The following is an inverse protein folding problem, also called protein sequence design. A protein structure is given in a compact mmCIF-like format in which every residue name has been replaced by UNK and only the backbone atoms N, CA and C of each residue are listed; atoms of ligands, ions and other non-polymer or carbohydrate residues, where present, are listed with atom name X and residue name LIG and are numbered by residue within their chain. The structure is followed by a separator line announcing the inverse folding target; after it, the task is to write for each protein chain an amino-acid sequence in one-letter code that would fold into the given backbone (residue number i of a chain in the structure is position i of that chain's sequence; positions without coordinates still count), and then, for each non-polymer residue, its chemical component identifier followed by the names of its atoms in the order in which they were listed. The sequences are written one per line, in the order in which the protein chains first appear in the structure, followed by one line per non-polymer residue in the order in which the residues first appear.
data_IF_631954527344
#
_entry.id   IF_631954527344
#
_cell.length_a   1.000
_cell.length_b   1.000
_cell.length_c   1.000
_cell.angle_alpha   90.00
_cell.angle_beta   90.00
_cell.angle_gamma   90.00
#
_symmetry.space_group_name_H-M   'P 1'
#
loop_
_entity.id
_entity.type
_entity.pdbx_description
1 polymer ?
#
# COMPACT_ATOMS: atom_id res chain seq x y z
N UNK A 1 -28.01 57.41 8.94
CA UNK A 1 -26.68 57.18 8.74
C UNK A 1 -26.14 55.83 8.92
N UNK A 2 -26.30 55.46 7.05
CA UNK A 2 -26.21 54.24 7.29
C UNK A 2 -24.84 53.66 6.69
N UNK A 3 -24.08 52.66 7.39
CA UNK A 3 -22.66 52.24 7.02
C UNK A 3 -22.89 51.02 6.41
N UNK A 4 -22.23 50.75 4.97
CA UNK A 4 -22.19 49.72 4.07
C UNK A 4 -21.58 48.41 4.57
N UNK A 5 -21.88 47.32 4.98
CA UNK A 5 -20.87 46.25 4.81
C UNK A 5 -20.56 46.18 3.10
N UNK A 6 -19.39 46.20 3.02
CA UNK A 6 -19.00 45.88 1.59
C UNK A 6 -18.80 44.49 1.69
N UNK A 7 -19.63 44.10 0.54
CA UNK A 7 -19.58 42.54 -0.16
C UNK A 7 -18.55 42.66 -1.04
N UNK A 8 -16.83 41.87 -1.22
CA UNK A 8 -16.28 41.85 -2.48
C UNK A 8 -17.11 40.39 -2.92
N UNK A 9 -17.78 40.67 -3.85
CA UNK A 9 -17.93 39.42 -4.53
C UNK A 9 -16.70 38.67 -5.43
N UNK A 10 -15.57 38.01 -5.28
CA UNK A 10 -14.91 37.39 -5.34
C UNK A 10 -15.64 36.28 -7.05
N UNK A 11 -15.09 36.29 -7.95
CA UNK A 11 -15.87 35.50 -8.98
C UNK A 11 -14.58 33.86 -8.92
N UNK A 12 -15.58 32.61 -8.63
CA UNK A 12 -14.95 31.46 -8.54
C UNK A 12 -14.48 31.19 -10.15
N UNK A 13 -13.24 31.09 -10.05
CA UNK A 13 -12.44 30.64 -11.63
C UNK A 13 -12.05 29.21 -11.19
N UNK A 14 -12.21 28.25 -12.46
CA UNK A 14 -12.18 26.73 -12.20
C UNK A 14 -10.69 26.52 -11.56
N UNK A 15 -10.95 25.12 -10.96
CA UNK A 15 -10.05 24.47 -10.66
C UNK A 15 -8.91 24.03 -11.89
N UNK A 16 -7.66 24.26 -12.06
CA UNK A 16 -6.79 23.49 -12.39
C UNK A 16 -5.48 23.36 -11.79
N UNK A 17 -5.59 21.80 -11.93
CA UNK A 17 -4.22 21.18 -11.74
C UNK A 17 -3.08 22.09 -11.36
N UNK A 18 -2.69 21.42 -9.83
CA UNK A 18 -1.88 21.63 -9.61
C UNK A 18 -0.91 20.70 -9.96
N UNK A 19 -0.23 21.19 -11.06
CA UNK A 19 0.94 20.81 -11.49
C UNK A 19 1.95 21.64 -11.01
N UNK A 20 3.09 20.74 -10.47
CA UNK A 20 4.51 21.39 -10.43
C UNK A 20 4.98 21.88 -10.95
N UNK A 21 5.00 23.53 -11.17
CA UNK A 21 6.01 24.53 -12.18
C UNK A 21 7.54 23.92 -11.72
N UNK A 22 7.72 22.55 -12.15
CA UNK A 22 9.51 22.23 -12.00
C UNK A 22 10.00 23.48 -12.74
N UNK A 23 10.83 24.41 -12.50
CA UNK A 23 11.62 24.81 -13.59
C UNK A 23 12.68 23.61 -13.42
N UNK A 24 12.43 23.60 -15.38
CA UNK A 24 13.21 22.41 -16.00
C UNK A 24 14.25 22.86 -15.70
N UNK A 25 15.36 22.57 -15.16
CA UNK A 25 16.88 22.40 -15.43
C UNK A 25 16.63 20.76 -15.91
N UNK A 26 17.63 20.68 -16.80
CA UNK A 26 17.84 19.04 -17.48
C UNK A 26 18.41 18.56 -16.66
N UNK A 27 17.99 18.25 -15.57
CA UNK A 27 18.80 17.31 -14.38
C UNK A 27 18.73 16.10 -15.49
N UNK A 28 19.71 15.37 -15.94
CA UNK A 28 19.58 14.11 -16.69
C UNK A 28 19.72 13.14 -14.93
N UNK A 29 18.58 12.99 -14.49
CA UNK A 29 18.57 11.97 -13.84
C UNK A 29 19.35 10.21 -13.58
N UNK A 30 20.41 10.48 -13.68
CA UNK A 30 21.28 9.14 -13.46
C UNK A 30 20.67 8.51 -12.64
N UNK A 31 20.62 7.14 -13.55
CA UNK A 31 19.48 6.04 -13.12
C UNK A 31 20.72 5.67 -11.84
N UNK A 32 20.02 5.59 -10.85
CA UNK A 32 21.16 5.18 -9.71
C UNK A 32 21.01 3.86 -9.40
N UNK A 33 22.05 2.59 -9.61
CA UNK A 33 21.74 1.08 -10.08
C UNK A 33 21.46 0.76 -8.64
N UNK A 34 20.53 -0.19 -7.86
CA UNK A 34 20.49 -0.20 -6.80
C UNK A 34 21.52 -1.11 -6.13
N UNK A 35 21.99 -1.17 -4.84
CA UNK A 35 23.32 -1.81 -4.35
C UNK A 35 22.93 -2.97 -3.49
N UNK A 36 23.55 -4.63 -4.10
CA UNK A 36 23.48 -5.33 -3.12
C UNK A 36 24.24 -5.04 -1.86
N UNK A 37 23.49 -5.30 -0.83
CA UNK A 37 24.28 -4.86 0.97
C UNK A 37 25.42 -6.17 1.13
N UNK A 38 25.57 -7.12 0.15
CA UNK A 38 26.05 -8.40 0.15
C UNK A 38 26.59 -8.94 -0.45
N UNK A 39 27.85 -9.46 -0.80
CA UNK A 39 28.36 -10.08 -1.93
C UNK A 39 27.97 -11.16 -2.62
N UNK A 40 26.85 -11.92 -1.93
CA UNK A 40 25.90 -13.16 -2.71
C UNK A 40 24.96 -12.71 -2.81
N UNK A 41 24.59 -11.37 -3.10
CA UNK A 41 23.39 -11.27 -3.91
C UNK A 41 23.91 -10.03 -5.02
N UNK A 42 23.41 -10.09 -6.09
CA UNK A 42 23.63 -9.62 -7.16
C UNK A 42 22.28 -8.97 -8.02
N UNK A 43 22.17 -7.73 -8.83
CA UNK A 43 21.23 -6.52 -8.67
C UNK A 43 21.66 -6.61 -10.01
N UNK A 44 20.94 -6.48 -11.21
CA UNK A 44 21.15 -6.13 -12.88
C UNK A 44 19.87 -5.71 -13.02
N UNK A 45 19.68 -4.29 -14.12
CA UNK A 45 18.47 -3.73 -14.53
C UNK A 45 18.07 -4.83 -15.86
N UNK A 46 17.07 -5.17 -15.79
CA UNK A 46 16.09 -5.96 -17.00
C UNK A 46 15.82 -5.18 -17.98
N UNK A 47 15.23 -4.47 -17.78
CA UNK A 47 14.86 -3.45 -19.00
C UNK A 47 14.24 -1.98 -18.10
N UNK A 48 13.98 -0.59 -19.28
CA UNK A 48 13.52 0.63 -18.72
C UNK A 48 11.63 0.25 -19.07
N UNK A 49 11.20 0.52 -18.17
CA UNK A 49 9.67 0.43 -17.86
C UNK A 49 8.83 1.47 -18.17
N UNK A 50 9.48 2.84 -18.42
CA UNK A 50 9.59 4.14 -18.41
C UNK A 50 8.27 4.03 -19.75
N UNK A 51 7.35 5.26 -19.11
CA UNK A 51 5.96 5.50 -20.11
C UNK A 51 5.34 6.46 -20.11
N UNK A 52 4.16 7.25 -20.59
CA UNK A 52 2.79 7.92 -19.82
C UNK A 52 2.40 7.72 -18.61
N UNK A 53 2.07 6.10 -19.03
CA UNK A 53 1.13 5.54 -17.49
C UNK A 53 1.98 4.74 -16.71
N UNK A 54 2.62 5.02 -15.73
CA UNK A 54 3.30 4.23 -15.11
C UNK A 54 2.99 3.02 -14.89
N UNK A 55 3.88 2.45 -14.60
CA UNK A 55 3.49 0.40 -14.29
C UNK A 55 3.52 0.23 -12.57
N UNK A 56 2.78 -0.37 -11.92
CA UNK A 56 2.13 -0.16 -10.60
C UNK A 56 1.91 -1.40 -9.94
N UNK A 57 2.10 -2.75 -11.17
CA UNK A 57 1.48 -3.87 -10.27
C UNK A 57 2.56 -4.91 -11.45
N UNK A 58 3.41 -6.27 -10.68
CA UNK A 58 4.12 -7.06 -11.24
C UNK A 58 3.59 -8.12 -10.63
N UNK A 59 2.88 -9.09 -11.71
CA UNK A 59 2.38 -10.69 -11.27
C UNK A 59 3.36 -11.73 -12.07
N UNK A 60 3.63 -13.02 -11.23
CA UNK A 60 3.92 -14.21 -12.34
C UNK A 60 2.88 -15.54 -12.65
N UNK A 61 2.48 -15.81 -13.55
CA UNK A 61 1.40 -16.54 -13.42
C UNK A 61 2.17 -17.87 -13.25
N UNK A 62 1.47 -18.75 -12.25
CA UNK A 62 2.09 -19.69 -11.25
C UNK A 62 1.87 -21.20 -12.26
N UNK A 63 1.24 -21.00 -13.45
CA UNK A 63 1.35 -21.99 -14.56
C UNK A 63 1.90 -22.82 -15.15
N UNK A 64 2.98 -21.11 -15.97
CA UNK A 64 3.87 -21.23 -17.07
C UNK A 64 5.35 -20.53 -16.38
N UNK A 65 5.15 -19.52 -15.46
CA UNK A 65 6.32 -18.65 -14.86
C UNK A 65 6.44 -17.40 -15.70
N UNK A 66 4.99 -17.26 -16.67
CA UNK A 66 5.17 -15.68 -17.48
C UNK A 66 5.24 -14.89 -16.58
N UNK A 67 5.94 -13.44 -16.38
CA UNK A 67 5.79 -12.24 -15.79
C UNK A 67 5.28 -11.17 -16.39
N UNK A 68 3.85 -10.91 -15.94
CA UNK A 68 3.02 -9.37 -15.93
C UNK A 68 3.53 -8.58 -15.97
N UNK A 69 3.44 -7.16 -16.06
CA UNK A 69 3.47 -5.83 -15.98
C UNK A 69 1.79 -5.45 -16.03
N UNK A 70 1.24 -4.44 -14.96
CA UNK A 70 0.26 -3.68 -15.49
C UNK A 70 0.80 -2.32 -14.94
N UNK A 71 -0.10 -1.66 -15.73
CA UNK A 71 -0.16 0.46 -15.34
C UNK A 71 -1.39 0.38 -15.32
N UNK A 72 -1.57 1.84 -14.33
CA UNK A 72 -2.49 2.85 -13.79
C UNK A 72 -3.52 2.74 -15.13
N UNK A 73 -2.88 2.50 -16.19
CA UNK A 73 -3.83 2.85 -17.79
C UNK A 73 -4.64 1.90 -17.74
N UNK A 74 -4.21 0.55 -17.05
CA UNK A 74 -4.76 -1.00 -16.87
C UNK A 74 -4.60 -1.35 -18.14
N UNK A 75 -3.33 -1.22 -18.74
CA UNK A 75 -2.45 -1.71 -19.75
C UNK A 75 -1.62 -3.36 -19.10
N UNK A 76 -1.91 -4.48 -19.77
CA UNK A 76 -1.14 -5.30 -19.20
C UNK A 76 -0.69 -5.92 -20.33
N UNK A 77 1.07 -5.95 -19.68
CA UNK A 77 2.03 -6.31 -20.35
C UNK A 77 2.81 -7.88 -20.52
N UNK A 78 3.43 -8.41 -21.24
CA UNK A 78 4.15 -9.80 -21.01
C UNK A 78 5.19 -9.38 -20.68
N UNK A 79 6.34 -9.39 -19.66
CA UNK A 79 7.31 -9.18 -20.25
C UNK A 79 8.19 -10.25 -20.52
N UNK A 80 8.87 -10.06 -21.61
CA UNK A 80 9.98 -11.38 -21.93
C UNK A 80 11.55 -11.20 -21.52
N UNK A 81 11.66 -11.89 -20.18
CA UNK A 81 13.40 -12.51 -19.73
C UNK A 81 14.25 -12.57 -20.50
N UNK A 82 13.95 -12.99 -21.45
CA UNK A 82 14.94 -13.52 -22.75
C UNK A 82 15.80 -12.90 -23.33
N UNK A 83 14.82 -12.41 -24.25
CA UNK A 83 15.07 -10.67 -24.88
C UNK A 83 14.23 -9.44 -23.89
N UNK A 84 14.72 -8.69 -22.77
CA UNK A 84 14.13 -8.02 -22.21
C UNK A 84 13.39 -6.88 -23.15
N UNK A 85 11.86 -7.31 -23.13
CA UNK A 85 10.68 -5.91 -24.03
C UNK A 85 9.58 -6.74 -23.64
N UNK A 86 8.50 -5.84 -23.71
CA UNK A 86 7.10 -5.50 -22.82
C UNK A 86 6.44 -5.27 -24.09
N UNK A 87 4.99 -6.53 -24.01
CA UNK A 87 4.93 -7.06 -24.98
C UNK A 87 3.09 -6.77 -24.44
N UNK A 88 2.34 -5.94 -25.10
CA UNK A 88 1.06 -5.34 -24.45
C UNK A 88 0.02 -6.67 -25.00
N UNK A 89 -0.54 -7.57 -24.33
CA UNK A 89 -1.12 -8.61 -24.32
C UNK A 89 -2.55 -7.99 -24.00
N UNK A 90 -3.21 -7.29 -22.85
CA UNK A 90 -4.51 -6.73 -22.67
C UNK A 90 -4.59 -5.10 -22.85
N UNK A 91 -5.27 -4.48 -23.42
CA UNK A 91 -5.27 -3.29 -23.44
C UNK A 91 -6.83 -2.85 -22.46
N UNK A 92 -6.36 -1.93 -21.48
CA UNK A 92 -7.92 -1.21 -20.78
C UNK A 92 -9.44 -1.70 -21.79
N UNK A 93 -9.05 -1.54 -22.72
CA UNK A 93 -10.40 -1.39 -23.82
C UNK A 93 -10.87 -3.26 -23.27
N UNK A 94 -9.75 -4.22 -23.14
CA UNK A 94 -10.25 -5.50 -23.28
C UNK A 94 -11.42 -5.72 -22.32
N UNK A 95 -10.98 -5.15 -20.96
CA UNK A 95 -11.68 -5.40 -19.53
C UNK A 95 -12.48 -4.00 -18.80
N UNK A 96 -12.34 -2.84 -19.95
CA UNK A 96 -13.03 -1.63 -19.01
C UNK A 96 -12.76 -0.38 -18.25
N UNK A 97 -11.27 -1.23 -17.48
CA UNK A 97 -10.60 -0.17 -16.29
C UNK A 97 -9.41 0.43 -16.87
N UNK A 98 -9.29 1.86 -16.80
CA UNK A 98 -8.67 2.90 -17.15
C UNK A 98 -8.21 3.66 -16.21
N UNK A 99 -8.45 3.36 -15.10
CA UNK A 99 -7.69 3.69 -13.25
C UNK A 99 -7.11 2.71 -12.81
N UNK A 100 -6.49 1.26 -13.16
CA UNK A 100 -6.12 0.34 -12.43
C UNK A 100 -5.69 0.68 -11.19
N UNK A 101 -5.48 -0.20 -10.37
CA UNK A 101 -4.29 -0.13 -9.03
C UNK A 101 -4.04 -1.27 -8.32
N UNK A 102 -4.50 -2.50 -8.78
CA UNK A 102 -4.12 -3.76 -8.08
C UNK A 102 -4.72 -4.95 -9.36
N UNK A 103 -2.84 -5.77 -9.14
CA UNK A 103 -3.58 -6.71 -10.31
C UNK A 103 -2.84 -8.12 -9.56
N UNK A 104 -3.30 -9.09 -9.57
CA UNK A 104 -2.99 -10.48 -8.91
C UNK A 104 -3.57 -11.57 -10.31
N UNK A 105 -2.69 -12.54 -9.88
CA UNK A 105 -2.83 -14.01 -10.75
C UNK A 105 -3.25 -15.19 -10.17
N UNK A 106 -4.58 -15.75 -10.40
CA UNK A 106 -4.78 -16.93 -9.33
C UNK A 106 -4.08 -18.40 -10.17
N UNK A 107 -4.10 -19.19 -9.08
CA UNK A 107 -2.90 -20.69 -9.73
C UNK A 107 -3.87 -21.26 -11.06
N UNK A 108 -5.14 -20.92 -11.30
CA UNK A 108 -5.74 -21.18 -12.29
C UNK A 108 -5.24 -20.47 -13.51
N UNK A 109 -4.28 -19.42 -13.31
CA UNK A 109 -3.95 -18.44 -14.52
C UNK A 109 -5.05 -17.55 -14.63
N UNK A 110 -6.37 -17.20 -13.61
CA UNK A 110 -7.43 -16.13 -13.84
C UNK A 110 -6.56 -15.05 -13.29
N UNK A 111 -6.60 -13.74 -14.05
CA UNK A 111 -5.74 -12.22 -13.56
C UNK A 111 -7.31 -11.78 -13.15
N UNK A 112 -7.11 -11.16 -12.41
CA UNK A 112 -7.80 -9.85 -11.36
C UNK A 112 -7.07 -8.76 -11.54
N UNK A 113 -7.95 -7.84 -11.63
CA UNK A 113 -7.55 -6.30 -12.00
C UNK A 113 -8.32 -5.39 -11.10
N UNK A 114 -8.25 -4.58 -10.59
CA UNK A 114 -9.36 -3.30 -9.53
C UNK A 114 -8.82 -2.02 -9.85
N UNK A 115 -10.11 -1.55 -10.20
CA UNK A 115 -9.39 -0.18 -10.97
C UNK A 115 -10.53 0.44 -9.89
N UNK A 116 -10.34 1.66 -9.64
CA UNK A 116 -11.47 2.95 -9.40
C UNK A 116 -11.97 4.08 -10.17
N UNK A 117 -12.95 4.02 -10.53
CA UNK A 117 -13.50 5.71 -11.33
C UNK A 117 -13.98 6.20 -10.10
N UNK A 118 -13.90 7.46 -10.70
CA UNK A 118 -14.10 9.39 -10.68
C UNK A 118 -15.72 9.08 -11.09
N UNK A 119 -16.40 9.48 -10.10
CA UNK A 119 -18.15 9.68 -10.45
C UNK A 119 -18.27 10.67 -9.77
N UNK A 120 -19.72 11.14 -10.15
CA UNK A 120 -20.43 12.46 -10.18
C UNK A 120 -20.09 12.77 -8.52
N UNK A 121 -20.41 14.34 -7.90
CA UNK A 121 -20.53 14.36 -6.75
C UNK A 121 -19.51 14.22 -5.85
N UNK A 122 -18.06 13.79 -6.50
CA UNK A 122 -16.54 13.79 -5.59
C UNK A 122 -17.20 12.46 -5.01
N UNK A 123 -17.19 11.20 -5.81
CA UNK A 123 -17.25 9.96 -5.42
C UNK A 123 -16.48 8.96 -6.06
N UNK A 124 -15.86 7.85 -6.00
CA UNK A 124 -15.37 6.59 -6.25
C UNK A 124 -16.52 5.45 -6.38
N UNK A 125 -15.92 4.84 -7.38
CA UNK A 125 -16.57 3.38 -7.46
C UNK A 125 -15.62 2.72 -7.80
N UNK A 126 -15.39 1.51 -7.23
CA UNK A 126 -14.27 1.04 -7.61
C UNK A 126 -15.04 -0.60 -8.53
N UNK A 127 -14.14 -1.07 -9.64
CA UNK A 127 -14.60 -2.06 -10.58
C UNK A 127 -13.38 -3.48 -9.96
N UNK A 128 -14.01 -4.42 -9.89
CA UNK A 128 -12.84 -5.69 -10.08
C UNK A 128 -13.53 -6.77 -11.02
N UNK A 129 -12.44 -6.67 -11.83
CA UNK A 129 -12.69 -7.45 -13.43
C UNK A 129 -11.91 -9.05 -13.39
N UNK A 130 -12.51 -10.22 -13.87
CA UNK A 130 -11.83 -11.00 -13.73
C UNK A 130 -10.98 -11.94 -15.41
N UNK A 131 -9.72 -11.73 -15.61
CA UNK A 131 -9.68 -12.42 -17.29
C UNK A 131 -9.57 -14.33 -17.51
N UNK A 132 -10.52 -15.04 -17.52
CA UNK A 132 -10.73 -16.11 -17.34
C UNK A 132 -10.18 -16.72 -18.66
N UNK A 133 -8.73 -17.73 -18.24
CA UNK A 133 -8.35 -18.17 -19.41
C UNK A 133 -8.78 -18.95 -20.36
N UNK A 134 -8.68 -18.96 -21.64
CA UNK A 134 -9.78 -19.56 -22.68
C UNK A 134 -9.35 -21.20 -23.25
N UNK A 135 -9.53 -22.51 -23.60
CA UNK A 135 -8.74 -22.73 -24.48
C UNK A 135 -8.28 -22.32 -26.07
N UNK A 136 -7.53 -22.06 -26.64
CA UNK A 136 -6.96 -21.39 -27.52
C UNK A 136 -6.33 -19.94 -27.40
N UNK A 137 -6.38 -19.66 -26.15
CA UNK A 137 -5.35 -18.81 -25.90
C UNK A 137 -6.08 -17.33 -25.72
N UNK A 138 -5.72 -16.53 -24.98
CA UNK A 138 -6.44 -15.24 -24.42
C UNK A 138 -7.22 -15.78 -23.41
N UNK A 139 -8.28 -14.70 -23.30
CA UNK A 139 -8.47 -14.53 -21.40
C UNK A 139 -10.44 -13.73 -22.10
N UNK A 140 -11.23 -14.59 -21.74
CA UNK A 140 -12.23 -14.04 -21.51
C UNK A 140 -12.48 -13.40 -20.46
N UNK A 141 -13.39 -11.94 -20.60
CA UNK A 141 -13.17 -10.96 -19.56
C UNK A 141 -14.33 -10.38 -18.93
N UNK A 142 -14.59 -10.27 -17.85
CA UNK A 142 -15.83 -10.34 -16.70
C UNK A 142 -15.63 -9.21 -15.73
N UNK A 143 -17.06 -8.76 -15.16
CA UNK A 143 -16.95 -8.03 -13.95
C UNK A 143 -17.09 -9.37 -13.28
N UNK A 144 -16.54 -8.98 -11.90
CA UNK A 144 -16.24 -9.99 -10.77
C UNK A 144 -17.08 -9.42 -9.47
N UNK A 145 -16.85 -8.31 -9.36
CA UNK A 145 -17.57 -7.29 -8.86
C UNK A 145 -17.33 -5.58 -8.43
N UNK A 146 -18.49 -5.19 -8.32
CA UNK A 146 -18.60 -3.28 -8.17
C UNK A 146 -19.14 -2.96 -6.63
N UNK A 147 -18.58 -2.03 -6.42
CA UNK A 147 -19.06 -1.15 -5.33
C UNK A 147 -20.18 -0.31 -5.66
N UNK A 148 -21.14 0.62 -4.79
CA UNK A 148 -21.99 1.40 -4.85
C UNK A 148 -21.26 2.42 -4.70
N UNK A 149 -21.22 3.61 -5.28
CA UNK A 149 -20.52 4.77 -5.12
C UNK A 149 -20.46 5.13 -3.89
N UNK A 150 -19.02 5.58 -3.63
CA UNK A 150 -18.88 6.15 -2.00
C UNK A 150 -18.08 7.75 -2.22
N UNK A 151 -18.32 8.53 -0.99
CA UNK A 151 -17.52 9.42 -0.85
C UNK A 151 -16.29 9.56 -0.72
N UNK A 152 -15.62 10.34 -1.68
CA UNK A 152 -14.01 11.00 -1.05
C UNK A 152 -14.28 11.97 -0.38
N UNK A 153 -12.78 11.80 -0.07
CA UNK A 153 -12.76 13.19 0.97
C UNK A 153 -11.71 14.18 0.59
N UNK A 154 -11.41 14.60 -1.01
CA UNK A 154 -10.98 15.27 -2.00
C UNK A 154 -9.53 15.82 -0.77
N UNK A 155 -9.25 14.99 -0.64
CA UNK A 155 -7.67 15.06 0.20
C UNK A 155 -6.46 14.30 -0.66
N UNK A 156 -5.61 13.83 -0.33
CA UNK A 156 -4.83 12.89 -1.37
C UNK A 156 -4.76 11.38 -0.54
N UNK A 157 -5.64 11.79 0.59
CA UNK A 157 -5.94 10.58 1.99
C UNK A 157 -6.47 9.28 1.18
N UNK A 158 -7.22 9.33 -0.13
CA UNK A 158 -7.97 8.71 -0.74
C UNK A 158 -7.29 7.39 -1.24
N UNK A 159 -7.06 6.40 -0.31
CA UNK A 159 -6.52 5.33 -0.57
C UNK A 159 -6.93 4.43 -1.38
N UNK A 160 -8.41 4.18 -1.82
CA UNK A 160 -9.31 3.21 -2.20
C UNK A 160 -8.85 1.77 -2.59
N UNK A 161 -9.29 1.44 -3.53
CA UNK A 161 -8.87 -0.30 -3.77
C UNK A 161 -7.89 -0.74 -4.28
N UNK A 162 -7.01 -1.31 -3.76
CA UNK A 162 -5.71 -1.52 -4.63
C UNK A 162 -5.18 -3.02 -4.41
N UNK A 163 -4.67 -3.26 -2.86
CA UNK A 163 -3.79 -4.84 -3.49
C UNK A 163 -4.85 -6.08 -3.26
N UNK A 164 -4.22 -6.77 -3.96
CA UNK A 164 -5.11 -8.07 -4.37
C UNK A 164 -4.23 -9.39 -4.11
N UNK A 165 -5.20 -10.26 -3.59
CA UNK A 165 -4.09 -11.80 -2.74
C UNK A 165 -5.34 -12.59 -3.65
N UNK A 166 -4.75 -13.39 -4.38
CA UNK A 166 -5.92 -15.05 -4.80
C UNK A 166 -5.17 -15.92 -3.40
N UNK A 167 -6.38 -16.62 -3.08
CA UNK A 167 -5.98 -17.70 -2.27
C UNK A 167 -5.15 -18.84 -2.90
N UNK A 168 -5.17 -19.56 -2.23
CA UNK A 168 -3.85 -20.54 -2.37
C UNK A 168 -4.40 -21.62 -3.54
N UNK A 169 -6.27 -21.97 -2.91
CA UNK A 169 -6.94 -23.01 -3.32
C UNK A 169 -7.70 -22.12 -4.26
N UNK A 170 -7.27 -20.49 -4.78
CA UNK A 170 -8.02 -19.71 -5.99
C UNK A 170 -9.42 -19.67 -5.65
N UNK A 171 -10.58 -19.83 -4.63
CA UNK A 171 -11.61 -19.69 -3.94
C UNK A 171 -11.90 -18.78 -3.76
N UNK A 172 -11.55 -17.53 -3.51
CA UNK A 172 -11.13 -16.54 -2.53
C UNK A 172 -10.34 -15.57 -2.96
N UNK A 173 -10.64 -14.67 -3.66
CA UNK A 173 -9.63 -13.51 -3.59
C UNK A 173 -10.09 -12.39 -2.74
N UNK A 174 -8.36 -11.53 -2.38
CA UNK A 174 -8.89 -10.40 -1.03
C UNK A 174 -8.54 -9.65 -1.42
N UNK A 175 -8.95 -8.17 -1.66
CA UNK A 175 -9.01 -7.13 -1.61
C UNK A 175 -8.55 -6.02 -0.79
N UNK A 176 -7.88 -5.27 -0.23
CA UNK A 176 -7.53 -4.24 0.04
C UNK A 176 -8.54 -2.46 -0.02
N UNK A 177 -9.75 -2.18 0.60
CA UNK A 177 -10.00 -0.72 0.18
C UNK A 177 -10.32 0.11 1.52
N UNK A 178 -9.06 0.75 1.31
CA UNK A 178 -8.26 1.76 1.83
C UNK A 178 -9.10 2.94 2.40
N UNK A 179 -9.19 3.65 3.54
CA UNK A 179 -9.43 4.31 4.39
C UNK A 179 -9.64 5.71 3.09
N UNK A 180 -10.41 6.83 3.73
CA UNK A 180 -10.44 7.90 3.07
C UNK A 180 -9.75 9.68 3.85
N UNK A 181 -9.62 8.68 5.01
CA UNK A 181 -8.94 9.72 6.17
C UNK A 181 -6.90 9.36 6.13
N UNK A 182 -6.50 10.60 6.67
CA UNK A 182 -5.17 10.73 7.15
C UNK A 182 -5.14 9.53 8.78
N UNK A 183 -5.75 9.94 9.47
CA UNK A 183 -6.01 9.16 10.81
C UNK A 183 -7.42 9.31 11.37
N UNK A 184 -8.30 9.37 10.87
CA UNK A 184 -9.77 9.48 11.19
C UNK A 184 -10.57 10.55 11.30
N UNK A 185 -9.90 11.55 11.26
CA UNK A 185 -10.66 13.03 10.99
C UNK A 185 -11.55 13.14 10.28
N UNK A 186 -12.75 14.30 10.28
CA UNK A 186 -13.54 14.22 9.57
C UNK A 186 -13.07 15.24 8.18
N UNK A 187 -13.50 14.73 6.91
CA UNK A 187 -13.12 14.71 5.77
C UNK A 187 -14.38 15.13 4.98
N UNK A 188 -14.63 16.41 4.76
CA UNK A 188 -16.31 16.59 4.15
C UNK A 188 -16.75 16.80 3.03
N UNK A 189 -15.27 16.54 2.07
CA UNK A 189 -15.40 17.14 0.89
C UNK A 189 -15.59 18.88 0.48
N UNK A 190 -14.92 19.82 1.08
CA UNK A 190 -15.50 20.95 0.78
C UNK A 190 -17.12 21.31 1.66
N UNK A 191 -17.22 20.44 2.28
CA UNK A 191 -19.08 20.54 3.22
C UNK A 191 -19.97 19.57 1.89
N UNK A 192 -19.58 18.84 0.79
CA UNK A 192 -20.47 18.46 0.18
C UNK A 192 -20.92 16.88 1.03
N UNK A 193 -19.95 16.42 2.03
CA UNK A 193 -20.39 15.22 2.86
C UNK A 193 -19.97 15.80 4.26
N UNK A 194 -20.95 16.50 5.10
CA UNK A 194 -20.44 16.93 6.17
C UNK A 194 -20.32 15.64 7.26
N UNK A 195 -19.38 15.90 8.41
CA UNK A 195 -19.17 15.22 9.31
C UNK A 195 -18.67 13.59 9.11
N UNK A 196 -18.63 13.58 7.54
CA UNK A 196 -18.02 12.10 6.96
C UNK A 196 -16.53 12.07 7.29
N UNK A 197 -16.57 10.48 7.97
CA UNK A 197 -15.17 9.72 7.85
C UNK A 197 -15.17 8.94 7.31
N UNK A 198 -15.00 7.60 8.17
CA UNK A 198 -14.67 6.57 7.15
C UNK A 198 -16.44 6.22 6.94
N UNK A 199 -16.71 5.19 5.64
CA UNK A 199 -17.97 5.31 5.43
C UNK A 199 -17.62 3.31 5.19
N UNK A 200 -18.79 3.05 5.14
CA UNK A 200 -19.05 1.43 4.97
C UNK A 200 -18.27 0.50 4.17
N UNK A 201 -17.36 0.51 2.58
CA UNK A 201 -16.56 -0.01 2.32
C UNK A 201 -15.14 0.63 2.26
N UNK A 202 -15.07 1.58 3.16
CA UNK A 202 -13.17 2.44 3.50
C UNK A 202 -12.73 1.54 4.70
N UNK A 203 -11.32 1.54 4.93
CA UNK A 203 -10.47 0.49 6.08
C UNK A 203 -10.46 -0.57 6.55
N UNK A 204 -10.81 -1.79 5.56
CA UNK A 204 -11.39 -2.73 5.50
C UNK A 204 -10.49 -3.64 4.48
N UNK A 205 -10.35 -5.16 4.71
CA UNK A 205 -10.49 -6.32 3.52
C UNK A 205 -11.20 -6.61 3.57
N UNK A 206 -11.75 -6.81 2.11
CA UNK A 206 -12.61 -7.57 1.26
C UNK A 206 -12.53 -9.03 1.14
N UNK A 207 -12.98 -9.88 0.71
CA UNK A 207 -13.04 -11.17 0.31
C UNK A 207 -13.98 -11.58 -0.39
N UNK A 208 -14.26 -12.50 -1.42
CA UNK A 208 -14.72 -12.26 -2.83
C UNK A 208 -14.64 -13.44 -3.43
N UNK A 209 -15.99 -14.91 -3.47
CA UNK A 209 -15.68 -15.70 -4.16
C UNK A 209 -15.37 -15.61 -5.90
N UNK A 210 -14.03 -16.07 -6.16
CA UNK A 210 -13.42 -16.20 -7.69
C UNK A 210 -14.66 -16.95 -8.30
N UNK A 211 -15.16 -17.54 -8.66
CA UNK A 211 -16.33 -17.78 -9.06
C UNK A 211 -17.53 -17.20 -9.23
N UNK A 212 -17.46 -16.14 -8.46
CA UNK A 212 -19.11 -15.11 -8.81
C UNK A 212 -18.89 -14.27 -9.65
N UNK A 213 -20.36 -13.55 -10.08
CA UNK A 213 -20.01 -12.48 -11.56
C UNK A 213 -20.80 -11.08 -10.70
N UNK A 214 -20.73 -10.16 -11.43
CA UNK A 214 -21.47 -9.32 -11.07
C UNK A 214 -22.15 -8.96 -9.33
N UNK A 215 -20.74 -8.95 -8.66
CA UNK A 215 -21.21 -8.60 -7.07
C UNK A 215 -21.37 -7.67 -6.72
N UNK A 216 -22.64 -7.12 -6.25
CA UNK A 216 -22.65 -5.16 -5.97
C UNK A 216 -22.34 -4.99 -4.01
N UNK A 217 -20.87 -4.66 -3.94
CA UNK A 217 -20.62 -4.20 -2.98
C UNK A 217 -21.32 -3.13 -2.32
N UNK A 218 -22.18 -3.13 -1.10
CA UNK A 218 -23.02 -1.99 -0.41
C UNK A 218 -21.99 -1.10 -0.14
N UNK A 219 -22.13 0.47 -0.01
CA UNK A 219 -21.70 1.25 1.30
C UNK A 219 -22.13 1.23 2.66
N UNK A 220 -22.17 -0.49 3.29
CA UNK A 220 -22.76 -0.35 4.42
C UNK A 220 -21.62 -1.73 4.57
N UNK A 221 -21.12 -1.05 6.12
CA UNK A 221 -20.46 -2.00 6.92
C UNK A 221 -21.11 -3.68 7.37
N UNK A 222 -22.52 -3.31 8.06
CA UNK A 222 -23.28 -4.84 8.49
C UNK A 222 -23.73 -4.95 7.36
N UNK A 223 -24.11 -4.94 6.00
CA UNK A 223 -24.11 -5.83 4.74
C UNK A 223 -22.74 -6.31 4.41
N UNK A 224 -21.45 -5.79 4.34
CA UNK A 224 -20.64 -6.37 3.93
C UNK A 224 -20.31 -8.12 4.84
N UNK A 225 -20.56 -7.29 6.28
CA UNK A 225 -20.22 -8.49 7.48
C UNK A 225 -21.31 -9.66 7.31
N UNK A 226 -22.40 -9.11 7.24
CA UNK A 226 -23.31 -10.31 7.04
C UNK A 226 -23.67 -10.79 5.41
N UNK A 227 -23.27 -10.15 4.63
CA UNK A 227 -23.17 -10.86 3.57
C UNK A 227 -21.64 -11.86 3.53
N UNK A 228 -21.14 -12.04 3.81
CA UNK A 228 -19.97 -12.87 4.37
C UNK A 228 -18.68 -12.34 3.45
N UNK A 229 -18.69 -10.99 2.93
CA UNK A 229 -17.43 -9.78 2.24
C UNK A 229 -16.46 -9.31 3.07
N UNK A 230 -17.38 -9.23 3.92
CA UNK A 230 -16.06 -8.48 5.03
C UNK A 230 -15.34 -9.24 5.35
N UNK A 231 -13.54 -9.24 5.51
CA UNK A 231 -12.61 -10.12 5.55
C UNK A 231 -11.99 -9.69 6.97
N UNK A 232 -11.49 -8.87 6.93
CA UNK A 232 -10.76 -7.80 8.23
C UNK A 232 -11.27 -6.27 8.29
N UNK A 233 -10.97 -5.91 9.27
CA UNK A 233 -11.44 -4.08 9.51
C UNK A 233 -10.54 -3.35 9.93
N UNK A 234 -10.31 -2.22 10.12
CA UNK A 234 -9.87 -1.24 10.43
C UNK A 234 -8.29 -0.95 10.29
N UNK A 235 -7.65 -1.47 8.83
CA UNK A 235 -6.74 -1.06 7.88
C UNK A 235 -7.01 0.21 7.19
N UNK A 236 -5.25 0.79 6.96
CA UNK A 236 -5.54 2.41 6.64
C UNK A 236 -5.33 2.17 5.19
N UNK A 237 -4.53 2.15 4.56
CA UNK A 237 -3.77 1.39 3.22
C UNK A 237 -2.60 0.43 2.89
N UNK A 238 -3.54 -0.90 3.11
CA UNK A 238 -2.71 -1.91 2.98
C UNK A 238 -2.28 -2.32 1.68
N UNK A 239 -1.40 -1.39 0.98
CA UNK A 239 -1.17 -1.25 -0.57
C UNK A 239 -0.87 -3.09 -1.51
N UNK A 240 -0.34 -3.62 -0.21
CA UNK A 240 -0.01 -5.08 -0.78
C UNK A 240 -0.22 -6.39 -0.19
N UNK A 241 -1.01 -7.26 -0.55
CA UNK A 241 -1.05 -8.78 0.37
C UNK A 241 -0.63 -9.60 -0.30
N UNK A 242 -0.19 -10.56 0.49
CA UNK A 242 0.88 -11.70 -0.11
C UNK A 242 0.20 -13.33 1.42
N UNK A 243 0.24 -14.38 0.59
CA UNK A 243 0.44 -15.54 1.60
C UNK A 243 1.50 -15.86 1.73
N UNK A 244 1.73 -16.15 2.87
CA UNK A 244 3.12 -17.04 3.11
C UNK A 244 3.08 -18.59 3.01
N UNK A 245 3.89 -19.24 2.44
CA UNK A 245 4.16 -20.46 2.01
C UNK A 245 3.14 -21.81 3.10
N UNK A 246 3.07 -20.88 4.11
CA UNK A 246 2.24 -21.88 5.08
C UNK A 246 0.21 -21.26 4.95
N UNK A 247 0.54 -20.71 4.32
CA UNK A 247 -1.15 -20.42 3.72
C UNK A 247 -1.70 -19.05 4.85
N UNK A 248 -0.68 -18.31 5.26
CA UNK A 248 -1.00 -17.07 6.41
C UNK A 248 -1.42 -15.97 5.66
N UNK A 249 -1.85 -15.11 5.51
CA UNK A 249 -1.93 -14.13 4.49
C UNK A 249 -1.56 -12.92 5.61
N UNK A 250 -1.05 -12.23 4.67
CA UNK A 250 -0.07 -10.98 5.27
C UNK A 250 -0.17 -10.02 4.41
N UNK A 251 -0.28 -8.28 4.71
CA UNK A 251 -0.38 -7.08 4.58
C UNK A 251 0.87 -6.09 4.81
N UNK A 252 0.78 -5.25 3.70
CA UNK A 252 1.83 -4.07 4.22
C UNK A 252 1.04 -3.16 4.04
N UNK A 253 1.28 -2.26 5.06
CA UNK A 253 0.14 -0.93 5.70
C UNK A 253 0.87 0.60 5.83
N UNK A 254 0.47 1.10 5.21
CA UNK A 254 0.77 2.51 5.37
C UNK A 254 0.49 3.68 6.19
N UNK A 255 1.15 3.61 7.09
CA UNK A 255 0.41 4.92 8.60
C UNK A 255 -0.10 6.23 7.26
N UNK A 256 -0.55 7.22 8.96
CA UNK A 256 -0.85 8.46 8.45
C UNK A 256 0.09 9.06 8.85
N UNK A 257 0.18 10.51 8.34
CA UNK A 257 1.12 11.50 8.66
C UNK A 257 1.58 11.97 10.19
N UNK A 258 2.09 11.33 10.84
CA UNK A 258 2.75 11.55 11.92
C UNK A 258 3.78 10.29 12.03
N UNK A 259 4.53 10.30 12.73
CA UNK A 259 5.89 9.23 13.48
C UNK A 259 5.45 8.07 13.99
N UNK A 260 4.28 7.60 14.05
CA UNK A 260 4.02 5.96 14.10
C UNK A 260 4.59 5.24 13.28
N UNK A 261 4.57 3.69 13.60
CA UNK A 261 4.89 2.76 12.99
C UNK A 261 4.01 2.32 11.57
N UNK A 262 5.40 2.11 10.55
CA UNK A 262 4.78 1.26 9.54
C UNK A 262 4.08 0.39 9.80
N UNK A 263 2.81 -0.97 8.95
CA UNK A 263 2.73 -1.90 10.07
C UNK A 263 2.81 -2.97 8.94
N UNK A 264 3.35 -4.11 9.21
CA UNK A 264 2.79 -5.52 8.89
C UNK A 264 2.21 -6.40 9.61
N UNK A 265 0.76 -6.52 9.19
CA UNK A 265 -0.02 -7.28 9.39
C UNK A 265 -0.43 -8.56 8.72
N UNK A 266 -0.36 -9.43 10.20
CA UNK A 266 -1.13 -11.53 9.98
C UNK A 266 -2.48 -10.90 10.01
N UNK A 267 -3.57 -10.81 8.94
CA UNK A 267 -5.04 -10.84 8.32
C UNK A 267 -5.71 -12.22 8.56
N UNK A 268 -6.61 -11.85 9.61
CA UNK A 268 -7.22 -13.01 10.04
C UNK A 268 -8.83 -12.27 9.80
N UNK A 269 -9.92 -13.60 9.50
CA UNK A 269 -11.04 -13.55 9.54
C UNK A 269 -11.75 -12.73 10.77
N UNK A 270 -12.54 -11.66 10.34
CA UNK A 270 -13.26 -11.31 11.75
C UNK A 270 -12.41 -10.29 12.66
N UNK A 271 -11.58 -10.37 12.75
CA UNK A 271 -10.23 -9.25 13.32
C UNK A 271 -10.41 -7.79 12.53
N UNK A 272 -9.83 -6.85 13.87
CA UNK A 272 -10.03 -5.66 13.55
C UNK A 272 -8.41 -5.14 13.72
N UNK A 273 -7.90 -4.29 13.18
CA UNK A 273 -6.51 -3.88 13.02
C UNK A 273 -5.91 -2.42 13.76
N UNK A 274 -6.83 -1.84 14.26
CA UNK A 274 -6.98 -0.75 14.90
C UNK A 274 -7.37 0.32 14.46
N UNK A 275 -7.15 0.50 12.99
CA UNK A 275 -7.37 2.19 12.55
C UNK A 275 -9.27 2.59 12.50
N UNK A 276 -9.13 4.01 12.87
CA UNK A 276 -8.31 4.81 12.92
C UNK A 276 -8.12 5.10 14.70
N UNK A 277 -8.30 4.06 15.60
CA UNK A 277 -8.00 3.83 16.87
C UNK A 277 -6.79 3.96 17.78
N UNK A 278 -5.70 3.11 17.03
CA UNK A 278 -4.68 2.28 17.44
C UNK A 278 -3.98 2.15 16.07
N UNK A 279 -2.91 2.61 16.16
CA UNK A 279 -1.74 2.90 14.71
C UNK A 279 -0.73 2.84 15.18
N UNK A 280 0.40 2.10 14.43
CA UNK A 280 1.43 1.73 14.56
C UNK A 280 1.89 1.13 16.31
N UNK A 281 0.65 0.71 16.56
CA UNK A 281 0.66 0.10 18.03
C UNK A 281 0.46 0.91 19.27
N UNK A 282 0.22 2.62 18.91
CA UNK A 282 -0.24 3.49 19.56
C UNK A 282 -1.56 3.39 19.88
N UNK A 283 -2.23 4.57 20.81
CA UNK A 283 -3.31 4.86 20.75
C UNK A 283 -3.32 6.17 19.57
N UNK A 284 -4.08 6.37 18.69
CA UNK A 284 -4.17 7.44 17.87
C UNK A 284 -5.00 8.88 18.91
N UNK A 285 -4.12 9.68 19.38
CA UNK A 285 -4.28 10.65 20.17
C UNK A 285 -5.36 11.88 20.35
N UNK A 286 -6.26 12.14 18.93
CA UNK A 286 -7.34 12.78 18.72
C UNK A 286 -8.72 12.06 19.57
N UNK A 287 -9.17 10.76 19.88
CA UNK A 287 -9.57 9.99 20.12
C UNK A 287 -10.08 10.33 22.03
N UNK A 288 -9.10 11.69 22.45
CA UNK A 288 -9.03 12.21 23.93
C UNK A 288 -9.11 13.24 24.10
N UNK A 289 -9.94 14.17 25.09
CA UNK A 289 -10.33 15.32 25.06
C UNK A 289 -9.44 16.04 25.65
N UNK A 290 -8.13 15.48 26.25
CA UNK A 290 -7.45 16.41 26.20
C UNK A 290 -5.65 16.78 25.13
N UNK A 291 -5.93 15.78 24.41
CA UNK A 291 -5.02 16.20 23.21
C UNK A 291 -5.06 17.59 22.58
N UNK A 292 -3.50 17.89 22.91
CA UNK A 292 -2.99 18.87 21.73
C UNK A 292 -1.81 18.84 20.82
N UNK A 293 -2.03 19.25 19.93
CA UNK A 293 -1.48 18.93 18.75
C UNK A 293 -0.25 19.87 18.96
N UNK A 294 -0.07 21.02 19.57
CA UNK A 294 1.16 21.69 19.78
C UNK A 294 2.44 21.17 20.41
N UNK A 295 1.85 20.34 21.73
CA UNK A 295 2.74 19.56 22.34
C UNK A 295 3.09 17.67 21.76
N UNK A 296 2.26 17.39 20.54
CA UNK A 296 2.62 16.34 20.36
C UNK A 296 3.98 16.35 19.45
N UNK A 297 4.54 15.20 19.95
CA UNK A 297 6.54 15.26 19.22
C UNK A 297 6.52 14.01 17.90
N UNK A 298 5.45 13.35 17.75
CA UNK A 298 5.26 12.77 16.58
C UNK A 298 4.54 13.81 15.39
N UNK A 299 4.05 14.73 15.40
CA UNK A 299 3.83 15.39 14.44
C UNK A 299 4.84 16.53 13.33
N UNK A 300 5.07 15.74 12.46
CA UNK A 300 6.41 17.05 11.74
C UNK A 300 5.50 17.49 11.13
N UNK A 301 6.01 18.97 10.85
CA UNK A 301 5.65 20.02 9.67
C UNK A 301 5.45 19.79 8.41
N UNK A 302 6.28 19.12 7.80
CA UNK A 302 6.89 18.72 6.68
C UNK A 302 5.92 18.29 6.24
N UNK A 303 4.98 17.10 6.42
CA UNK A 303 3.70 16.55 5.99
C UNK A 303 2.81 17.38 6.16
N UNK A 304 1.70 17.51 4.75
CA UNK A 304 1.07 17.79 4.74
C UNK A 304 -0.47 18.08 5.83
N UNK A 305 -0.51 17.27 6.08
CA UNK A 305 -1.84 17.02 7.43
C UNK A 305 -1.67 17.94 8.69
N UNK A 306 -0.24 17.90 9.12
CA UNK A 306 0.06 18.55 10.16
C UNK A 306 0.01 20.05 9.66
N UNK A 307 0.83 20.33 8.75
CA UNK A 307 0.90 21.83 8.39
C UNK A 307 -0.51 22.61 8.35
N UNK A 308 -1.09 21.66 7.50
CA UNK A 308 -2.58 21.65 7.29
C UNK A 308 -3.82 21.91 8.71
N UNK A 309 -3.06 21.24 10.11
CA UNK A 309 -3.76 21.55 10.97
C UNK A 309 -4.80 20.46 11.32
N UNK A 310 -4.97 19.52 10.63
CA UNK A 310 -5.56 18.25 10.38
C UNK A 310 -5.60 17.56 11.65
N UNK A 311 -4.60 17.82 12.49
CA UNK A 311 -4.37 17.31 13.79
C UNK A 311 -4.74 18.36 14.66
N UNK A 312 -6.04 17.77 15.37
CA UNK A 312 -6.37 18.60 16.82
C UNK A 312 -7.68 18.04 17.59
N UNK A 313 -8.06 18.68 19.01
CA UNK A 313 -8.50 17.84 19.12
C UNK A 313 -10.44 17.41 19.22
N UNK A 314 -10.59 16.54 19.31
CA UNK A 314 -12.11 16.33 18.41
C UNK A 314 -12.90 15.62 19.50
N UNK A 315 -13.45 16.22 20.10
CA UNK A 315 -15.08 16.25 21.06
C UNK A 315 -15.49 15.03 20.48
N UNK A 316 -15.79 15.19 18.50
CA UNK A 316 -16.55 14.34 18.11
C UNK A 316 -15.86 12.90 17.87
N UNK A 317 -14.61 12.77 18.11
CA UNK A 317 -13.98 11.47 17.59
C UNK A 317 -15.09 9.90 17.83
N UNK A 318 -14.83 9.33 16.97
CA UNK A 318 -15.53 7.83 16.73
C UNK A 318 -14.93 6.93 18.29
N UNK A 319 -16.34 6.93 18.91
CA UNK A 319 -15.81 5.51 19.99
C UNK A 319 -15.65 4.26 19.34
N UNK A 320 -14.28 3.94 20.48
CA UNK A 320 -13.64 2.70 19.53
C UNK A 320 -14.61 1.49 20.23
N UNK A 321 -14.93 0.67 19.53
CA UNK A 321 -15.65 -0.43 19.49
C UNK A 321 -15.20 -1.33 20.03
N UNK A 322 -16.35 -2.31 20.49
CA UNK A 322 -15.95 -3.49 22.03
C UNK A 322 -15.28 -4.42 21.53
N UNK A 323 -14.29 -4.46 20.34
CA UNK A 323 -13.70 -5.68 19.85
C UNK A 323 -12.40 -5.20 19.81
N UNK A 324 -11.91 -6.96 20.53
CA UNK A 324 -9.90 -6.66 20.14
C UNK A 324 -9.44 -6.05 19.54
N UNK A 325 -8.05 -4.81 19.20
CA UNK A 325 -7.48 -4.74 18.20
C UNK A 325 -6.23 -5.53 18.29
N UNK A 326 -6.08 -5.69 16.61
CA UNK A 326 -4.83 -6.75 16.61
C UNK A 326 -3.71 -5.87 16.10
N UNK A 327 -2.58 -6.34 16.80
CA UNK A 327 -1.41 -5.01 17.09
C UNK A 327 -0.41 -5.62 15.96
N UNK A 328 0.27 -4.64 15.32
CA UNK A 328 1.09 -5.16 14.35
C UNK A 328 2.42 -6.15 14.62
N UNK A 329 2.78 -6.86 13.65
CA UNK A 329 3.85 -7.81 14.04
C UNK A 329 5.26 -6.71 14.54
N UNK A 330 5.71 -7.67 15.70
CA UNK A 330 7.06 -7.21 15.81
C UNK A 330 8.22 -7.29 15.23
N UNK A 331 8.95 -5.96 14.66
CA UNK A 331 10.45 -6.19 14.36
C UNK A 331 11.18 -5.93 15.06
N UNK A 332 12.17 -6.76 15.62
CA UNK A 332 13.27 -6.91 16.47
C UNK A 332 14.42 -6.51 15.52
N UNK A 333 14.50 -5.75 14.39
CA UNK A 333 15.90 -5.58 13.63
C UNK A 333 16.35 -6.23 12.89
N UNK A 334 17.56 -5.58 12.71
CA UNK A 334 18.18 -4.61 12.61
C UNK A 334 18.16 -3.34 11.88
N UNK A 335 16.85 -3.82 11.10
CA UNK A 335 16.60 -2.64 10.27
C UNK A 335 15.67 -1.95 10.04
N UNK A 336 14.62 -1.43 9.58
CA UNK A 336 13.56 -0.42 9.40
C UNK A 336 12.62 -0.78 10.76
N UNK A 337 13.49 -0.05 12.19
CA UNK A 337 13.07 -0.01 13.21
C UNK A 337 13.24 1.08 13.82
N UNK A 338 13.59 2.29 13.20
CA UNK A 338 13.61 4.00 13.72
C UNK A 338 12.51 4.32 14.40
N UNK A 339 12.57 5.14 15.71
CA UNK A 339 11.28 5.24 16.01
C UNK A 339 11.51 7.06 16.52
N UNK A 340 10.97 7.36 16.63
CA UNK A 340 10.61 8.70 18.03
C UNK A 340 10.31 8.52 18.98
N UNK A 341 10.50 8.98 20.12
CA UNK A 341 10.09 9.43 21.32
C UNK A 341 8.69 10.11 21.86
N UNK A 342 7.67 9.47 21.75
CA UNK A 342 6.89 10.81 22.32
C UNK A 342 6.77 11.81 22.93
N UNK A 343 7.11 11.57 24.40
CA UNK A 343 7.70 12.79 24.90
C UNK A 343 8.79 13.66 24.52
N UNK A 344 10.28 12.57 24.24
CA UNK A 344 11.17 13.92 24.15
C UNK A 344 11.13 14.32 22.56
N UNK A 345 10.26 13.85 21.96
CA UNK A 345 10.98 14.10 20.01
C UNK A 345 12.29 13.28 19.47
N UNK A 346 13.08 12.46 20.44
CA UNK A 346 14.25 12.27 19.84
C UNK A 346 14.03 10.25 18.84
N UNK A 347 14.77 10.74 18.07
CA UNK A 347 14.94 9.15 17.53
C UNK A 347 16.01 8.52 17.80
N UNK A 348 15.65 7.66 17.58
CA UNK A 348 16.45 6.46 18.25
C UNK A 348 16.31 5.05 17.37
N UNK A 349 17.24 4.08 16.96
CA UNK A 349 17.88 3.08 16.44
C UNK A 349 16.36 2.21 17.38
N UNK A 350 15.41 0.67 17.46
CA UNK A 350 14.96 0.58 18.38
C UNK A 350 16.02 -0.73 18.62
N UNK A 351 16.72 -1.51 17.60
CA UNK A 351 17.72 -2.89 18.12
C UNK A 351 19.30 -2.27 19.06
N UNK A 352 19.40 -0.79 18.78
CA UNK A 352 20.34 -0.15 19.79
C UNK A 352 20.16 -0.31 21.05
N UNK A 353 18.55 0.08 21.24
CA UNK A 353 17.78 0.16 22.70
C UNK A 353 17.16 -1.38 23.38
N UNK A 354 17.62 -2.70 22.43
CA UNK A 354 17.41 -3.52 22.86
C UNK A 354 15.71 -3.73 22.67
N UNK A 355 15.06 -3.50 22.37
CA UNK A 355 13.93 -3.32 22.16
C UNK A 355 13.13 -3.82 20.77
N UNK A 356 12.25 -3.70 20.40
CA UNK A 356 11.45 -4.06 18.65
C UNK A 356 10.32 -3.43 18.87
N UNK A 357 9.77 -3.07 17.43
CA UNK A 357 9.20 -1.76 17.38
C UNK A 357 7.83 -2.64 16.26
N UNK A 358 6.74 -1.80 15.87
CA UNK A 358 5.77 -2.17 15.55
C UNK A 358 5.67 -1.95 14.17
N UNK A 359 6.79 -2.95 13.67
CA UNK A 359 6.57 -3.87 12.43
C UNK A 359 7.98 -2.44 11.89
N UNK A 360 7.66 -1.53 10.97
CA UNK A 360 8.29 -0.42 10.11
C UNK A 360 8.79 1.18 10.81
N UNK A 361 9.81 1.56 10.76
CA UNK A 361 10.19 3.11 10.66
C UNK A 361 8.89 3.52 9.95
N UNK A 362 8.61 4.72 10.43
CA UNK A 362 7.22 5.61 9.74
C UNK A 362 7.36 6.11 8.86
N UNK A 363 6.65 6.22 8.13
CA UNK A 363 6.64 6.76 6.39
C UNK A 363 7.47 6.22 5.46
N UNK A 364 7.66 4.82 5.66
CA UNK A 364 8.51 3.94 4.79
C UNK A 364 7.58 4.11 3.48
N UNK A 365 6.41 3.77 3.88
CA UNK A 365 5.67 3.53 2.79
C UNK A 365 6.09 1.74 2.62
N UNK A 366 5.64 0.79 3.11
CA UNK A 366 6.31 -0.90 3.15
C UNK A 366 4.64 -0.42 2.00
N UNK A 367 5.50 -1.41 0.34
CA UNK A 367 4.36 -1.67 -0.73
C UNK A 367 4.83 -3.28 -0.75
N UNK A 368 5.47 -3.54 -2.09
CA UNK A 368 5.64 -4.73 -2.76
C UNK A 368 5.75 -5.75 -1.64
N UNK A 369 5.41 -6.94 -1.42
CA UNK A 369 5.37 -7.87 -0.41
C UNK A 369 5.60 -9.73 -1.13
N UNK A 370 6.44 -10.11 -1.24
CA UNK A 370 6.85 -11.08 -2.03
C UNK A 370 7.60 -12.22 -0.61
N UNK A 371 7.06 -13.81 -0.69
CA UNK A 371 7.45 -15.02 0.27
C UNK A 371 8.30 -15.90 -0.59
N UNK A 372 9.04 -16.60 -0.41
CA UNK A 372 9.56 -17.82 -0.72
C UNK A 372 8.82 -18.96 -1.20
N UNK A 373 7.61 -18.80 -1.93
CA UNK A 373 6.55 -20.09 -1.80
C UNK A 373 7.44 -21.54 -2.44
N UNK A 374 8.84 -21.70 -2.98
CA UNK A 374 8.88 -22.66 -3.73
C UNK A 374 9.93 -23.13 -2.58
N UNK A 375 10.52 -22.45 -1.39
CA UNK A 375 11.54 -22.54 -0.54
C UNK A 375 12.83 -22.80 -0.84
N UNK A 376 12.88 -22.36 -2.13
CA UNK A 376 13.97 -22.48 -3.55
C UNK A 376 15.56 -21.72 -3.02
N UNK A 377 15.22 -21.07 -1.80
CA UNK A 377 16.51 -19.93 -1.39
C UNK A 377 17.25 -20.81 -0.63
N UNK A 378 18.29 -20.26 -0.04
CA UNK A 378 19.68 -20.59 1.23
C UNK A 378 18.58 -20.84 2.24
N UNK A 379 19.17 -21.41 3.16
CA UNK A 379 18.70 -22.15 4.22
C UNK A 379 18.68 -20.61 5.15
N UNK A 380 19.30 -19.59 4.75
CA UNK A 380 18.94 -18.00 5.80
C UNK A 380 17.98 -17.72 5.15
N UNK A 381 17.21 -17.51 4.17
CA UNK A 381 15.83 -17.00 3.50
C UNK A 381 15.01 -17.61 3.15
N UNK A 382 14.89 -19.13 3.33
CA UNK A 382 13.79 -20.21 3.04
C UNK A 382 12.86 -19.98 3.47
N UNK A 383 11.84 -19.79 2.70
CA UNK A 383 10.17 -19.62 3.18
C UNK A 383 10.13 -18.54 3.85
N UNK A 384 10.99 -17.18 3.54
CA UNK A 384 10.89 -15.58 4.43
C UNK A 384 10.12 -15.31 3.50
N UNK A 385 9.81 -13.48 4.17
CA UNK A 385 9.18 -12.91 2.83
C UNK A 385 10.29 -11.57 3.01
N UNK A 386 9.84 -11.07 1.96
CA UNK A 386 10.65 -9.84 1.07
C UNK A 386 9.43 -8.40 0.76
N UNK A 387 9.99 -7.46 1.73
CA UNK A 387 9.36 -6.22 1.05
C UNK A 387 10.14 -4.80 1.00
N UNK A 388 9.17 -4.47 0.13
CA UNK A 388 9.74 -2.88 -0.30
C UNK A 388 9.25 -1.86 0.27
N UNK A 389 10.43 -0.75 0.58
CA UNK A 389 10.41 0.50 1.36
C UNK A 389 9.82 1.98 0.18
N UNK A 390 8.95 2.33 -0.74
CA UNK A 390 8.48 2.89 -1.49
C UNK A 390 9.31 4.25 -1.31
N UNK A 391 9.37 4.74 0.00
CA UNK A 391 9.35 6.47 -0.04
C UNK A 391 11.20 6.89 0.14
N UNK A 392 11.44 8.03 -0.23
CA UNK A 392 12.87 8.30 -0.44
C UNK A 392 12.70 9.17 1.80
N UNK A 393 14.12 8.48 2.18
CA UNK A 393 14.46 8.84 3.15
C UNK A 393 15.37 9.92 3.56
N UNK A 394 15.58 10.15 5.05
CA UNK A 394 16.81 10.77 5.44
C UNK A 394 17.69 10.38 5.94
N UNK A 395 18.29 9.48 5.61
CA UNK A 395 19.50 8.56 6.07
C UNK A 395 20.21 8.90 8.01
N UNK A 396 20.09 10.35 7.92
CA UNK A 396 21.08 11.11 8.73
C UNK A 396 20.35 12.10 9.74
N UNK A 397 18.72 12.23 9.07
CA UNK A 397 17.85 13.15 9.80
C UNK A 397 16.88 12.97 9.67
N UNK A 398 15.44 14.39 9.71
CA UNK A 398 14.12 13.96 9.15
C UNK A 398 13.62 15.28 8.76
N UNK A 399 14.57 15.42 7.25
CA UNK A 399 14.45 16.94 6.64
C UNK A 399 13.18 16.82 5.77
N UNK A 400 12.77 15.41 5.42
CA UNK A 400 12.06 14.99 4.07
C UNK A 400 10.91 14.63 4.71
N UNK A 401 9.86 15.07 3.64
CA UNK A 401 8.07 14.15 4.17
C UNK A 401 8.22 12.09 3.86
N UNK A 402 9.31 11.90 4.51
CA UNK A 402 9.81 10.17 4.36
C UNK A 402 10.40 9.54 5.84
N UNK A 403 10.52 8.27 5.83
CA UNK A 403 10.96 7.82 7.04
C UNK A 403 12.73 8.84 7.65
N UNK A 404 12.39 8.73 8.41
CA UNK A 404 13.12 9.58 9.61
C UNK A 404 14.74 8.63 9.93
N UNK A 405 15.61 9.34 9.65
CA UNK A 405 17.13 8.40 10.29
C UNK A 405 17.41 7.34 9.52
N UNK A 406 16.62 7.12 8.39
CA UNK A 406 16.50 5.82 7.59
C UNK A 406 16.16 6.14 6.21
N UNK A 407 16.96 5.93 5.48
CA UNK A 407 16.83 6.12 3.81
C UNK A 407 16.03 5.32 2.66
N UNK A 408 15.00 4.68 3.21
CA UNK A 408 14.29 4.18 2.57
C UNK A 408 14.75 3.65 1.34
N UNK A 409 13.70 3.09 0.26
CA UNK A 409 13.90 2.98 -1.67
C UNK A 409 14.83 1.66 -1.21
N UNK A 410 14.64 0.92 -0.74
CA UNK A 410 15.44 -0.41 -0.20
C UNK A 410 14.42 -1.80 -0.31
N UNK A 411 14.96 -2.88 -0.47
CA UNK A 411 14.32 -4.01 0.01
C UNK A 411 15.05 -4.77 1.44
N UNK A 412 13.78 -5.34 2.13
CA UNK A 412 14.16 -5.79 3.34
C UNK A 412 13.56 -7.40 3.60
N UNK A 413 15.11 -8.36 3.96
CA UNK A 413 14.69 -9.46 3.98
C UNK A 413 13.21 -9.41 5.20
N UNK A 414 12.37 -9.84 5.47
CA UNK A 414 12.04 -10.52 6.41
C UNK A 414 11.82 -12.14 6.99
N UNK A 415 12.84 -12.22 8.29
CA UNK A 415 12.97 -13.95 8.69
C UNK A 415 11.45 -13.27 9.80
N UNK A 416 10.65 -14.90 9.68
CA UNK A 416 9.60 -14.84 10.17
C UNK A 416 9.88 -15.52 11.70
N UNK A 417 9.52 -15.40 12.64
CA UNK A 417 9.47 -16.72 13.83
C UNK A 417 8.35 -16.35 14.58
N UNK A 418 7.21 -17.34 14.87
CA UNK A 418 6.05 -18.14 15.30
C UNK A 418 6.33 -18.61 16.52
N UNK A 419 5.86 -17.51 17.62
CA UNK A 419 5.93 -18.08 19.72
C UNK A 419 4.68 -17.59 19.86
N UNK A 420 4.28 -18.90 20.40
CA UNK A 420 3.11 -18.74 21.13
C UNK A 420 1.81 -18.10 20.35
N UNK A 421 1.65 -18.22 19.46
CA UNK A 421 0.74 -18.43 18.22
C UNK A 421 1.10 -16.47 17.95
N UNK A 422 1.73 -16.00 18.39
CA UNK A 422 2.36 -14.66 17.66
C UNK A 422 3.13 -14.29 16.61
N UNK A 423 3.41 -13.65 15.24
CA UNK A 423 4.53 -13.48 14.54
C UNK A 423 5.17 -12.53 15.05
N UNK A 424 6.60 -12.70 14.76
CA UNK A 424 7.59 -11.73 14.81
C UNK A 424 8.47 -11.59 13.39
N UNK A 425 9.07 -10.58 13.14
CA UNK A 425 10.09 -10.29 11.88
C UNK A 425 11.21 -9.85 13.06
N UNK A 426 12.73 -10.46 11.60
CA UNK A 426 13.86 -9.60 11.89
C UNK A 426 14.02 -9.59 10.38
N UNK A 427 14.13 -7.89 10.72
CA UNK A 427 13.93 -7.04 9.17
C UNK A 427 15.15 -6.96 9.00
N UNK A 428 16.31 -7.15 7.83
CA UNK A 428 17.36 -6.90 7.36
C UNK A 428 17.38 -5.86 5.88
N UNK A 429 18.26 -4.74 5.96
CA UNK A 429 18.30 -4.35 4.68
C UNK A 429 19.36 -5.21 3.60
N UNK A 430 18.65 -5.84 2.50
CA UNK A 430 19.68 -6.27 1.52
C UNK A 430 20.03 -6.11 0.15
N UNK A 431 19.34 -4.80 -0.21
CA UNK A 431 19.77 -4.04 -1.73
C UNK A 431 19.01 -2.64 -1.15
N UNK A 432 19.80 -1.64 -1.76
CA UNK A 432 19.93 -0.32 -1.23
C UNK A 432 19.44 0.94 -2.56
N UNK A 433 18.81 1.42 -2.64
CA UNK A 433 19.06 2.33 -3.71
C UNK A 433 18.09 2.39 -4.86
N UNK A 434 17.57 1.99 -4.77
CA UNK A 434 15.91 2.09 -5.66
C UNK A 434 15.54 3.07 -5.94
N UNK A 435 14.57 3.49 -6.88
CA UNK A 435 14.23 4.59 -7.38
C UNK A 435 12.21 4.61 -6.62
N UNK A 436 12.26 4.61 -6.08
CA UNK A 436 10.38 4.41 -5.34
C UNK A 436 10.04 2.81 -5.98
N UNK A 437 10.58 2.12 -5.20
CA UNK A 437 9.75 0.43 -5.55
C UNK A 437 8.19 -0.01 -5.05
N UNK A 438 8.03 0.15 -5.89
CA UNK A 438 6.51 -0.03 -5.66
C UNK A 438 5.83 -1.55 -5.60
N UNK A 439 6.34 -2.43 -6.17
CA UNK A 439 6.21 -4.07 -6.55
C UNK A 439 6.71 -4.51 -6.91
N UNK A 440 6.70 -6.09 -6.87
CA UNK A 440 7.43 -7.29 -6.52
C UNK A 440 6.60 -8.74 -6.60
N UNK A 441 7.96 -9.61 -7.82
CA UNK A 441 7.14 -10.79 -8.20
C UNK A 441 8.48 -11.55 -8.14
N UNK A 442 8.49 -12.40 -7.68
CA UNK A 442 9.41 -13.89 -7.17
C UNK A 442 9.21 -14.96 -7.86
N UNK A 443 10.33 -16.00 -8.47
CA UNK A 443 10.52 -17.38 -8.75
C UNK A 443 11.95 -18.07 -8.46
N UNK A 444 12.38 -19.05 -8.29
CA UNK A 444 13.54 -19.48 -7.30
C UNK A 444 14.06 -19.08 -6.72
N UNK A 445 15.32 -18.16 -6.99
CA UNK A 445 15.85 -17.35 -5.84
C UNK A 445 16.12 -16.04 -6.77
N UNK A 446 15.27 -15.88 -7.03
CA UNK A 446 15.02 -14.13 -7.97
C UNK A 446 13.81 -13.12 -7.73
N UNK A 447 14.19 -12.40 -7.30
CA UNK A 447 13.24 -10.87 -7.11
C UNK A 447 13.54 -10.22 -8.11
N UNK A 448 12.18 -9.84 -8.74
CA UNK A 448 12.27 -8.79 -9.96
C UNK A 448 11.58 -7.24 -8.97
N UNK A 449 12.37 -6.50 -9.01
CA UNK A 449 11.68 -5.20 -7.85
C UNK A 449 10.91 -4.53 -9.17
N UNK A 450 10.17 -3.73 -9.29
CA UNK A 450 9.62 -2.56 -10.18
C UNK A 450 9.67 -1.21 -9.35
N UNK A 451 10.42 -0.44 -10.22
CA UNK A 451 10.24 1.52 -10.08
C UNK A 451 8.93 1.58 -10.51
N UNK A 452 8.53 2.91 -9.41
CA UNK A 452 7.74 3.83 -9.74
C UNK A 452 8.26 5.33 -9.43
N UNK A 453 7.86 5.83 -11.30
CA UNK A 453 7.78 7.45 -11.29
C UNK A 453 9.50 7.40 -12.23
N UNK A 454 9.66 8.26 -12.71
CA UNK A 454 10.52 8.98 -13.29
C UNK A 454 11.36 8.04 -14.35
N UNK A 455 12.71 7.25 -13.84
CA UNK A 455 13.36 6.30 -14.57
C UNK A 455 12.83 5.04 -14.88
N UNK A 456 11.78 4.74 -14.33
CA UNK A 456 10.88 3.75 -14.03
C UNK A 456 11.95 2.24 -15.17
N UNK A 457 12.38 1.27 -13.96
CA UNK A 457 12.67 0.09 -14.23
C UNK A 457 12.60 -0.98 -13.74
N UNK A 458 12.53 -2.01 -14.46
CA UNK A 458 12.40 -3.57 -13.37
C UNK A 458 13.92 -4.34 -13.68
N UNK A 459 14.23 -4.22 -12.11
CA UNK A 459 14.87 -4.88 -11.76
C UNK A 459 15.18 -6.13 -11.69
N UNK A 460 15.86 -7.24 -11.48
CA UNK A 460 16.44 -8.10 -10.96
C UNK A 460 17.71 -8.57 -10.17
N UNK A 461 16.95 -8.72 -8.53
CA UNK A 461 18.02 -9.26 -7.55
C UNK A 461 17.87 -10.58 -7.68
N UNK A 462 18.93 -10.89 -7.87
CA UNK A 462 19.64 -12.80 -7.69
C UNK A 462 20.04 -12.93 -6.19
N UNK A 463 19.25 -14.30 -5.21
CA UNK A 463 19.62 -14.56 -3.94
C UNK A 463 20.31 -15.94 -3.74
N UNK A 464 21.15 -16.05 -2.68
CA UNK A 464 21.77 -17.26 -2.37
C UNK A 464 20.67 -18.60 -2.37
N UNK A 465 20.64 -19.42 -3.51
CA UNK A 465 20.38 -20.57 -3.68
C UNK A 465 21.24 -21.70 -3.10
N UNK A 466 20.37 -22.93 -2.95
CA UNK A 466 20.66 -24.19 -2.19
C UNK A 466 22.19 -25.17 -2.96
#
# INVERSE_FOLDING_TARGET
MAQRRSFRAGVRVLALVAGALMVHLNHVWAETTPLPNRDDITVRKVLSTTAPSVAIRLARDPRDGTLYLARRSGNIFRIDLATPALTLVYGAGAHGLHNAQGFAIGPDGTMYVVGNADVSGMRTQATIVKGVPQPGGGRLWSVLAQTEPYPKSNTPYDHRFNGLAVGPDGALLFVNSGSRTDHGEVESAGGLYPETREVGLTACILRLPTRGADIVLRNDRSWLKSNGYLFAEGTRNSFDLAFSPQGDLFATENGPTNDTSDELNWLRPGRHYGFPWRIGGGNNPQQFPGYNPDNDKLLNPVFEAVSEGLWHTDPGFPKRPAVPMIEPIVNRGPDADRIRDRVTGDIADASDLGRGVRTFTAHRSPLGLVFDQENALSPEFRGDGFVLAWSTGDPAGDSLAGPFEDAGQDLLHLAFTKKNGAYFVKATQIVSGFNNPIDAAMAGNVIWVLDYGGTQALWEVTLPKE
#
